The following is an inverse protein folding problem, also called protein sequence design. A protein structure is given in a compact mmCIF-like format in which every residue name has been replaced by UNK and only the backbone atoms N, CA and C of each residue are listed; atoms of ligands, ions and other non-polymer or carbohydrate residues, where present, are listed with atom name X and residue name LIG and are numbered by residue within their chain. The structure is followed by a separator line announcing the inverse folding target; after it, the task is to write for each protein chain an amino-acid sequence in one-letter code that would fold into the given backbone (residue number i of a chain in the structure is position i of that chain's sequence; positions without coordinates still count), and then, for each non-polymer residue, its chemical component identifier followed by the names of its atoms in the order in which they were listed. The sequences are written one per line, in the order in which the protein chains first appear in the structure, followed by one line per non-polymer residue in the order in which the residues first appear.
data_IF_365598178852
#
_entry.id   IF_365598178852
#
_cell.length_a   1.000
_cell.length_b   1.000
_cell.length_c   1.000
_cell.angle_alpha   90.00
_cell.angle_beta   90.00
_cell.angle_gamma   90.00
#
_symmetry.space_group_name_H-M   'P 1'
#
loop_
_entity.id
_entity.type
_entity.pdbx_description
1 polymer ?
#
# COMPACT_ATOMS: atom_id res chain seq x y z
N UNK A 1 23.63 -3.88 -6.74
CA UNK A 1 22.48 -4.46 -5.87
C UNK A 1 22.37 -4.18 -4.66
N UNK A 2 23.00 -2.78 -3.89
CA UNK A 2 22.53 -1.96 -2.65
C UNK A 2 21.12 -1.85 -2.36
N UNK A 3 20.15 -1.13 -3.33
CA UNK A 3 18.81 -1.16 -3.71
C UNK A 3 17.96 -2.09 -3.18
N UNK A 4 18.25 -3.35 -3.81
CA UNK A 4 17.13 -4.24 -3.57
C UNK A 4 17.08 -4.57 -2.53
N UNK A 5 18.39 -4.78 -1.87
CA UNK A 5 18.41 -5.31 -0.17
C UNK A 5 17.87 -4.41 0.37
N UNK A 6 18.31 -3.44 0.54
CA UNK A 6 17.13 -1.96 1.20
C UNK A 6 15.97 -2.00 1.23
N UNK A 7 15.62 -2.13 -0.13
CA UNK A 7 13.84 -2.41 0.15
C UNK A 7 13.36 -3.76 0.75
N UNK A 8 13.93 -4.86 0.30
CA UNK A 8 13.76 -6.37 1.00
C UNK A 8 13.83 -6.10 2.43
N UNK A 9 14.75 -5.23 2.80
CA UNK A 9 14.92 -4.68 4.54
C UNK A 9 13.34 -4.45 5.37
N UNK A 10 12.55 -3.92 3.86
CA UNK A 10 11.05 -3.25 4.69
C UNK A 10 10.09 -4.57 4.50
N UNK A 11 9.99 -5.08 3.16
CA UNK A 11 9.56 -5.74 3.16
C UNK A 11 9.42 -7.31 4.26
N UNK A 12 10.70 -7.45 4.64
CA UNK A 12 10.59 -8.76 5.02
C UNK A 12 10.08 -8.98 6.57
N UNK A 13 10.57 -7.46 7.31
CA UNK A 13 9.47 -7.33 8.74
C UNK A 13 8.34 -6.86 8.57
N UNK A 14 8.23 -6.35 7.82
CA UNK A 14 6.46 -6.15 7.40
C UNK A 14 5.73 -7.11 7.71
N UNK A 15 6.50 -8.61 6.49
CA UNK A 15 5.65 -9.40 5.98
C UNK A 15 5.59 -10.79 6.64
N UNK A 16 6.86 -10.79 7.74
CA UNK A 16 7.24 -11.16 9.40
C UNK A 16 6.22 -10.83 10.14
N UNK A 17 6.05 -9.50 10.43
CA UNK A 17 4.82 -9.18 11.38
C UNK A 17 3.48 -9.41 11.01
N UNK A 18 2.92 -9.08 9.57
CA UNK A 18 1.66 -9.84 9.26
C UNK A 18 1.26 -10.92 9.46
N UNK A 19 2.33 -11.94 9.14
CA UNK A 19 2.34 -13.46 9.25
C UNK A 19 2.32 -13.37 10.75
N UNK A 20 3.30 -13.38 11.81
CA UNK A 20 3.36 -13.42 13.12
C UNK A 20 1.96 -12.95 13.82
N UNK A 21 1.35 -12.02 13.52
CA UNK A 21 0.66 -11.20 14.21
C UNK A 21 -1.45 -12.14 13.89
N UNK A 22 -1.12 -13.40 12.61
CA UNK A 22 -2.44 -13.80 11.95
C UNK A 22 -3.39 -12.40 11.84
N UNK A 23 -2.76 -11.62 11.04
CA UNK A 23 -3.78 -10.47 10.59
C UNK A 23 -4.53 -11.04 9.63
N UNK A 24 -4.54 -12.15 8.91
CA UNK A 24 -5.70 -12.66 7.81
C UNK A 24 -6.51 -13.35 8.99
N UNK A 25 -6.12 -14.28 10.28
CA UNK A 25 -7.48 -14.72 10.75
C UNK A 25 -8.20 -14.10 11.18
N UNK A 26 -7.72 -12.43 11.78
CA UNK A 26 -8.48 -11.93 12.53
C UNK A 26 -9.56 -11.11 11.75
N UNK A 27 -9.05 -10.88 10.64
CA UNK A 27 -9.86 -9.90 8.72
C UNK A 27 -10.73 -11.65 8.87
N UNK A 28 -10.39 -12.71 8.68
CA UNK A 28 -11.76 -13.66 8.46
C UNK A 28 -12.77 -14.00 9.48
N UNK A 29 -12.45 -14.14 10.95
CA UNK A 29 -12.85 -13.86 12.15
C UNK A 29 -13.97 -12.32 11.68
N UNK A 30 -13.86 -11.81 11.21
CA UNK A 30 -14.32 -10.09 11.71
C UNK A 30 -15.33 -10.26 10.55
N UNK A 31 -14.84 -10.85 8.82
CA UNK A 31 -16.01 -11.48 7.78
C UNK A 31 -16.93 -12.39 7.95
N UNK A 32 -16.67 -13.40 9.04
CA UNK A 32 -17.68 -14.47 9.44
C UNK A 32 -18.34 -14.24 10.73
N UNK A 33 -18.58 -12.98 11.32
CA UNK A 33 -18.82 -12.49 12.69
C UNK A 33 -20.52 -11.94 12.03
N UNK A 34 -21.17 -12.10 13.42
CA UNK A 34 -22.66 -11.47 13.01
C UNK A 34 -22.94 -10.38 12.81
N UNK A 35 -22.07 -9.55 13.04
CA UNK A 35 -21.48 -8.38 13.22
C UNK A 35 -22.09 -6.94 11.53
N UNK A 36 -23.15 -7.20 11.17
CA UNK A 36 -23.03 -6.30 9.90
C UNK A 36 -21.70 -4.85 9.79
N UNK A 37 -22.00 -4.53 10.61
CA UNK A 37 -20.77 -3.60 10.50
C UNK A 37 -19.32 -3.39 11.01
N UNK A 38 -18.82 -4.66 11.31
CA UNK A 38 -17.85 -5.54 11.53
C UNK A 38 -17.36 -5.54 9.76
N UNK A 39 -18.46 -6.39 9.59
CA UNK A 39 -18.35 -6.87 7.81
C UNK A 39 -18.10 -5.55 6.82
N UNK A 40 -18.94 -4.62 7.23
CA UNK A 40 -18.72 -3.83 6.42
C UNK A 40 -17.61 -2.82 6.61
N UNK A 41 -16.92 -2.55 7.56
CA UNK A 41 -16.02 -1.85 7.80
C UNK A 41 -14.79 -2.60 7.34
N UNK A 42 -14.46 -3.89 8.00
CA UNK A 42 -13.46 -5.27 6.64
C UNK A 42 -13.48 -5.40 5.12
N UNK A 43 -14.44 -5.34 4.95
CA UNK A 43 -14.89 -5.49 3.23
C UNK A 43 -14.47 -3.58 3.02
N UNK A 44 -14.98 -2.50 3.72
CA UNK A 44 -13.86 -0.98 2.88
C UNK A 44 -12.70 -0.69 2.73
N UNK A 45 -12.53 -1.23 4.30
CA UNK A 45 -10.66 -1.36 4.56
C UNK A 45 -10.16 -2.36 3.61
N UNK A 46 -10.74 -3.37 3.35
CA UNK A 46 -9.61 -4.02 2.27
C UNK A 46 -10.29 -3.34 0.76
N UNK A 47 -11.34 -3.11 0.40
CA UNK A 47 -11.52 -2.53 -0.98
C UNK A 47 -10.47 -1.54 -0.86
N UNK A 48 -10.73 -0.32 0.48
CA UNK A 48 -9.45 0.75 0.22
C UNK A 48 -7.97 0.42 -0.03
N UNK A 49 -7.59 -0.72 0.58
CA UNK A 49 -6.12 -1.43 0.69
C UNK A 49 -6.12 -1.54 -0.73
N UNK A 50 -6.98 -2.75 -1.09
CA UNK A 50 -6.83 -3.20 -2.87
C UNK A 50 -6.91 -1.87 -3.74
N UNK A 51 -7.67 -0.62 -3.68
CA UNK A 51 -7.49 0.35 -4.30
C UNK A 51 -6.07 1.06 -4.16
N UNK A 52 -5.15 1.26 -3.09
CA UNK A 52 -4.39 2.11 -3.10
C UNK A 52 -3.15 0.99 -3.66
N UNK A 53 -3.43 -0.26 -3.80
CA UNK A 53 -2.41 -1.02 -4.64
C UNK A 53 -2.73 -0.91 -5.63
N UNK A 54 -3.83 -0.69 -6.26
CA UNK A 54 -4.11 -0.48 -7.67
C UNK A 54 -3.57 0.92 -8.11
N UNK A 55 -3.88 2.10 -7.34
CA UNK A 55 -3.32 2.94 -7.48
C UNK A 55 -1.64 3.33 -8.07
N UNK A 56 -0.54 2.25 -6.52
CA UNK A 56 0.97 2.35 -6.80
C UNK A 56 1.36 1.66 -8.07
N UNK A 57 0.61 0.46 -8.89
CA UNK A 57 0.43 -0.59 -10.13
C UNK A 57 0.29 1.02 -10.84
N UNK A 58 -0.82 1.61 -11.09
CA UNK A 58 -1.16 2.52 -12.24
C UNK A 58 0.21 3.15 -12.41
N UNK A 59 0.58 4.09 -11.69
CA UNK A 59 1.99 4.98 -11.08
C UNK A 59 2.97 4.40 -11.75
N UNK A 60 3.11 2.95 -11.76
CA UNK A 60 4.41 2.15 -12.21
C UNK A 60 4.40 1.99 -13.30
N UNK A 61 3.35 1.77 -13.60
CA UNK A 61 2.25 1.53 -15.02
C UNK A 61 2.21 2.85 -16.34
N UNK A 62 2.32 3.80 -15.59
CA UNK A 62 1.95 5.43 -16.42
C UNK A 62 2.75 5.22 -17.50
N UNK A 63 4.12 5.04 -17.47
CA UNK A 63 5.31 5.13 -18.47
C UNK A 63 4.84 4.20 -19.46
N UNK A 64 4.44 3.13 -19.37
CA UNK A 64 4.19 1.91 -20.74
C UNK A 64 2.67 2.27 -21.08
N UNK A 65 1.96 3.56 -20.37
CA UNK A 65 0.40 3.32 -21.30
C UNK A 65 0.36 5.02 -21.71
N UNK A 66 1.20 6.01 -21.01
CA UNK A 66 1.09 6.92 -21.50
C UNK A 66 2.14 7.57 -22.41
N UNK A 67 2.96 6.71 -22.50
CA UNK A 67 4.33 6.90 -23.60
C UNK A 67 5.42 7.79 -23.18
N UNK A 68 4.69 8.49 -21.84
CA UNK A 68 5.77 9.67 -21.71
C UNK A 68 6.37 9.47 -20.33
N UNK A 69 8.24 9.88 -19.94
CA UNK A 69 8.04 9.81 -18.37
C UNK A 69 7.37 10.14 -17.30
N UNK A 70 7.01 9.93 -16.35
CA UNK A 70 6.25 10.73 -15.25
C UNK A 70 7.19 11.33 -15.02
N UNK A 71 7.30 13.00 -14.81
CA UNK A 71 7.85 13.89 -14.18
C UNK A 71 7.49 13.96 -12.49
N UNK A 72 8.37 13.10 -11.72
CA UNK A 72 7.75 13.12 -10.28
C UNK A 72 8.10 14.30 -9.58
N UNK A 73 9.18 14.94 -10.28
CA UNK A 73 9.94 16.36 -9.43
C UNK A 73 9.08 17.14 -9.79
N UNK A 74 7.94 17.49 -10.96
CA UNK A 74 6.97 18.06 -11.31
C UNK A 74 5.82 17.58 -11.51
N UNK A 75 4.62 16.80 -10.23
CA UNK A 75 3.89 15.90 -10.08
C UNK A 75 3.13 16.69 -10.46
N UNK A 76 2.99 18.18 -9.50
CA UNK A 76 1.44 19.22 -9.35
C UNK A 76 2.05 19.67 -10.79
N UNK A 77 2.42 19.83 -11.52
CA UNK A 77 2.32 20.82 -13.14
C UNK A 77 1.83 19.49 -14.08
N UNK A 78 1.84 18.08 -13.89
CA UNK A 78 1.44 17.00 -14.56
C UNK A 78 -0.30 16.60 -14.18
N UNK A 79 -0.58 16.84 -15.38
CA UNK A 79 -1.98 16.53 -15.11
C UNK A 79 -2.46 15.74 -14.57
N UNK A 80 -1.93 14.07 -14.68
CA UNK A 80 -2.42 12.77 -13.94
C UNK A 80 -1.60 12.62 -13.09
N UNK A 81 -0.68 12.87 -12.65
CA UNK A 81 0.54 12.81 -11.61
C UNK A 81 -0.57 13.82 -10.13
N UNK A 82 -0.93 14.67 -10.30
CA UNK A 82 -1.26 16.11 -9.32
C UNK A 82 -2.28 15.33 -9.21
N UNK A 83 -3.17 14.41 -9.68
CA UNK A 83 -4.34 13.87 -8.92
C UNK A 83 -3.98 12.51 -8.38
N UNK A 84 -3.46 11.60 -9.34
CA UNK A 84 -2.99 10.32 -8.55
C UNK A 84 -2.38 10.63 -7.21
N UNK A 85 -1.16 10.73 -6.71
CA UNK A 85 -0.26 10.96 -5.94
C UNK A 85 -1.36 11.59 -4.54
N UNK A 86 -1.86 13.16 -4.75
CA UNK A 86 -2.73 13.31 -3.46
C UNK A 86 -4.18 12.38 -3.17
N UNK A 87 -4.51 11.30 -4.06
CA UNK A 87 -5.47 10.64 -4.07
C UNK A 87 -4.51 9.37 -3.63
N UNK A 88 -3.62 8.71 -3.93
CA UNK A 88 -3.06 7.89 -3.36
C UNK A 88 -2.59 7.70 -1.73
N UNK A 89 -2.11 9.06 -1.52
CA UNK A 89 -1.44 9.41 -0.35
C UNK A 89 -3.28 9.27 0.82
N UNK A 90 -4.02 10.13 0.05
CA UNK A 90 -5.76 10.32 0.89
C UNK A 90 -5.85 8.41 1.15
N UNK A 91 -5.81 7.49 0.63
CA UNK A 91 -6.05 6.14 0.25
C UNK A 91 -5.36 5.58 0.99
N UNK A 92 -3.75 5.61 1.33
CA UNK A 92 -2.66 4.88 2.33
C UNK A 92 -3.31 5.34 3.49
N UNK A 93 -3.27 6.73 4.34
CA UNK A 93 -3.94 7.28 5.32
C UNK A 93 -5.52 6.38 5.82
N UNK A 94 -6.45 6.79 5.01
CA UNK A 94 -7.64 6.08 4.99
C UNK A 94 -7.82 4.95 5.11
N UNK A 95 -7.31 4.41 4.61
CA UNK A 95 -6.98 2.42 4.46
C UNK A 95 -6.43 2.04 6.00
N UNK A 96 -5.22 2.69 6.18
CA UNK A 96 -4.31 2.51 7.66
C UNK A 96 -5.04 2.88 8.92
N UNK A 97 -6.17 3.88 8.76
CA UNK A 97 -6.58 4.26 9.76
C UNK A 97 -8.10 3.14 9.51
N UNK A 98 -8.63 2.85 8.58
CA UNK A 98 -9.67 2.15 8.73
C UNK A 98 -9.04 0.33 8.91
N UNK A 99 -8.17 0.05 9.08
CA UNK A 99 -7.46 -1.53 9.48
C UNK A 99 -6.95 -1.20 11.00
N UNK A 100 -6.20 -0.26 11.01
CA UNK A 100 -6.47 -0.16 12.79
C UNK A 100 -7.96 -0.01 13.30
N UNK A 101 -8.29 0.74 13.35
CA UNK A 101 -10.00 0.54 14.09
C UNK A 101 -10.75 -0.57 13.46
N UNK A 102 -10.68 -1.37 12.24
CA UNK A 102 -11.26 -2.74 12.14
C UNK A 102 -10.56 -3.72 13.08
N UNK A 103 -9.31 -3.99 13.20
CA UNK A 103 -8.82 -4.82 14.13
C UNK A 103 -8.79 -4.39 15.78
N UNK A 104 -8.73 -3.08 15.69
CA UNK A 104 -8.60 -2.61 16.94
C UNK A 104 -10.16 -2.38 18.01
N UNK A 105 -10.90 -2.39 17.56
CA UNK A 105 -11.91 -2.52 17.99
C UNK A 105 -13.56 -3.39 17.56
N UNK A 106 -12.59 -4.40 16.98
CA UNK A 106 -13.53 -5.77 16.39
C UNK A 106 -12.58 -6.61 16.81
N UNK A 107 -12.09 -6.46 17.17
CA UNK A 107 -10.70 -8.03 17.50
C UNK A 107 -10.23 -7.86 19.19
N UNK A 108 -9.96 -8.80 19.47
CA UNK A 108 -9.28 -8.92 20.81
C UNK A 108 -7.82 -8.49 21.02
N UNK A 109 -7.46 -7.87 20.10
CA UNK A 109 -5.65 -7.51 19.56
C UNK A 109 -5.53 -6.45 20.23
N UNK A 110 -6.33 -5.61 20.58
CA UNK A 110 -6.24 -4.15 20.90
C UNK A 110 -5.43 -3.30 20.21
N UNK A 111 -5.42 -1.73 20.63
CA UNK A 111 -5.18 -0.80 19.62
C UNK A 111 -3.78 -0.67 19.53
N UNK A 112 -2.59 -1.25 20.62
CA UNK A 112 -1.35 -1.33 19.88
C UNK A 112 -0.93 -2.35 19.40
N UNK A 113 -1.26 -3.52 19.40
CA UNK A 113 -1.27 -4.73 17.98
C UNK A 113 -2.43 -4.20 16.65
N UNK A 114 -2.85 -3.87 16.61
CA UNK A 114 -3.47 -3.02 15.41
C UNK A 114 -3.01 -2.07 14.67
N UNK A 115 -2.17 -1.24 15.66
CA UNK A 115 -1.64 -0.03 14.49
C UNK A 115 -0.42 -0.62 14.10
N UNK A 116 0.59 -1.51 15.21
CA UNK A 116 1.50 -3.08 14.19
C UNK A 116 1.08 -3.30 13.05
N UNK A 117 0.10 -4.54 13.33
CA UNK A 117 -0.62 -4.91 11.98
C UNK A 117 -0.61 -4.14 11.10
N UNK A 118 -1.20 -3.49 11.18
CA UNK A 118 -1.70 -2.10 9.65
C UNK A 118 -0.26 -1.82 9.00
N UNK A 119 0.40 -1.00 10.04
CA UNK A 119 1.87 -0.78 9.81
C UNK A 119 2.38 -1.76 9.16
N UNK A 120 2.97 -2.84 9.35
CA UNK A 120 2.88 -4.19 8.85
C UNK A 120 2.44 -4.47 7.51
N UNK A 121 1.37 -4.82 7.81
CA UNK A 121 0.15 -4.75 6.18
C UNK A 121 0.98 -3.77 4.66
N UNK A 122 0.69 -2.44 5.17
CA UNK A 122 1.57 -1.29 4.15
C UNK A 122 3.20 -1.33 4.37
N UNK A 123 4.04 -1.74 5.05
CA UNK A 123 5.03 -2.09 4.84
C UNK A 123 5.43 -3.04 4.01
N UNK A 124 4.62 -3.85 4.38
CA UNK A 124 4.93 -5.81 3.19
C UNK A 124 4.53 -4.91 1.54
N UNK A 125 3.56 -4.72 1.52
CA UNK A 125 2.78 -4.06 0.40
C UNK A 125 4.27 -2.81 -0.36
N UNK A 126 4.41 -1.92 0.26
CA UNK A 126 5.24 -1.13 -0.30
C UNK A 126 6.59 -1.80 -0.89
N UNK A 127 7.05 -3.06 0.11
CA UNK A 127 8.16 -3.68 -0.11
C UNK A 127 7.97 -4.19 -0.91
N UNK A 128 6.84 -4.99 -1.38
CA UNK A 128 6.80 -5.83 -2.75
C UNK A 128 6.81 -4.86 -3.76
N UNK A 129 6.27 -3.99 -3.63
CA UNK A 129 5.83 -3.37 -4.73
C UNK A 129 7.14 -2.40 -5.84
N UNK A 130 7.85 -1.67 -4.00
CA UNK A 130 9.43 -1.44 -4.47
C UNK A 130 10.44 -2.15 -4.76
N UNK A 131 10.08 -3.95 -5.23
CA UNK A 131 10.67 -4.96 -5.64
C UNK A 131 10.12 -5.20 -6.94
N UNK A 132 9.04 -4.41 -7.46
CA UNK A 132 9.18 -4.43 -8.88
C UNK A 132 10.06 -3.66 -9.45
N UNK A 133 10.67 -4.09 -10.66
CA UNK A 133 12.08 -3.20 -11.24
C UNK A 133 11.08 -2.08 -11.90
N UNK A 134 11.26 -1.07 -11.70
CA UNK A 134 11.20 -0.04 -12.77
C UNK A 134 12.35 -0.08 -13.81
N UNK A 135 11.80 -0.37 -14.67
CA UNK A 135 12.92 -0.24 -15.79
C UNK A 135 12.53 1.34 -16.25
N UNK A 136 13.38 2.04 -15.50
CA UNK A 136 14.47 3.40 -15.87
C UNK A 136 14.70 2.53 -17.24
N UNK A 137 14.29 3.56 -18.67
CA UNK A 137 14.51 3.70 -19.75
C UNK A 137 16.08 4.40 -19.81
N UNK A 138 17.07 3.29 -19.68
CA UNK A 138 18.30 4.29 -19.31
C UNK A 138 18.87 4.84 -21.00
N UNK A 139 19.11 6.74 -20.64
CA UNK A 139 19.32 6.76 -21.82
C UNK A 139 18.19 7.83 -22.49
N UNK A 140 18.67 8.95 -22.50
CA UNK A 140 18.27 10.06 -23.39
C UNK A 140 18.98 11.31 -22.49
N UNK A 141 20.47 10.93 -22.41
CA UNK A 141 21.58 11.50 -21.68
C UNK A 141 21.42 12.43 -23.58
N UNK A 142 21.49 14.29 -23.14
CA UNK A 142 21.50 15.08 -23.97
C UNK A 142 23.18 15.15 -24.53
N UNK A 143 23.63 14.77 -25.72
CA UNK A 143 24.89 15.82 -26.67
C UNK A 143 24.54 16.53 -27.43
N UNK A 144 24.86 17.89 -27.61
CA UNK A 144 24.80 18.64 -28.40
C UNK A 144 25.18 18.43 -29.80
#
# INVERSE_FOLDING_TARGET
MNHVLRQLQLLVPGALATYYLHTIDHLQTTLDATDSWAQLATRATLGLYAFTIALFVYIIAAPWIHGVQPDFARWRQSGVLSTVIPLLTLSIVTGWLGLTLTLGRWTDMGWLRAVVAASAAYAATFGCLGLIPAKGIRGQRKSD
#
